data_IF_499594650271
#
_entry.id   IF_499594650271
#
_cell.length_a   1.000
_cell.length_b   1.000
_cell.length_c   1.000
_cell.angle_alpha   90.00
_cell.angle_beta   90.00
_cell.angle_gamma   90.00
#
_symmetry.space_group_name_H-M   'P 1'
#
loop_
_entity.id
_entity.type
_entity.pdbx_description
1 polymer ?
#
# COMPACT_ATOMS: atom_id res chain seq x y z
N UNK A 1 49.20 -48.19 -28.85
CA UNK A 1 48.54 -49.11 -28.96
C UNK A 1 47.42 -50.09 -27.80
N UNK A 2 46.46 -50.18 -27.76
CA UNK A 2 45.10 -49.47 -28.22
C UNK A 2 43.79 -50.01 -27.54
N UNK A 3 42.94 -49.32 -27.65
CA UNK A 3 41.42 -49.36 -28.28
C UNK A 3 40.66 -49.43 -27.32
N UNK A 4 39.11 -48.82 -26.68
CA UNK A 4 38.40 -48.27 -27.49
C UNK A 4 37.59 -47.55 -26.72
N UNK A 5 37.18 -46.71 -28.14
CA UNK A 5 35.50 -46.02 -28.57
C UNK A 5 34.51 -46.25 -27.68
N UNK A 6 33.57 -45.43 -27.65
CA UNK A 6 32.39 -45.08 -28.31
C UNK A 6 31.42 -43.53 -28.17
N UNK A 7 31.61 -42.75 -29.08
CA UNK A 7 30.42 -42.17 -29.45
C UNK A 7 28.96 -42.60 -29.46
N UNK A 8 28.10 -41.90 -28.82
CA UNK A 8 26.71 -41.96 -29.43
C UNK A 8 26.15 -40.26 -29.80
N UNK A 9 25.75 -40.26 -30.58
CA UNK A 9 24.85 -39.07 -31.28
C UNK A 9 23.60 -39.28 -30.78
N UNK A 10 23.23 -38.18 -30.09
CA UNK A 10 21.24 -38.33 -30.49
C UNK A 10 20.78 -37.22 -30.50
N UNK A 11 21.05 -36.76 -32.37
CA UNK A 11 19.68 -36.10 -32.97
C UNK A 11 18.98 -35.05 -32.28
N UNK A 12 18.98 -33.55 -33.13
CA UNK A 12 18.00 -32.44 -32.58
C UNK A 12 16.85 -32.91 -33.41
N UNK A 13 15.97 -32.27 -33.17
CA UNK A 13 14.64 -32.30 -34.25
C UNK A 13 14.51 -31.03 -34.54
N UNK A 14 14.12 -31.51 -35.89
CA UNK A 14 13.68 -30.55 -37.07
C UNK A 14 12.19 -29.54 -36.64
N UNK A 15 12.09 -28.04 -36.49
CA UNK A 15 10.89 -27.59 -36.27
C UNK A 15 10.86 -27.21 -37.50
N UNK A 16 9.21 -27.41 -37.72
CA UNK A 16 8.68 -27.65 -39.17
C UNK A 16 7.85 -26.12 -39.32
N UNK A 17 8.17 -25.51 -40.58
CA UNK A 17 7.30 -24.07 -40.81
C UNK A 17 5.90 -23.65 -40.75
N UNK A 18 5.33 -22.76 -39.98
CA UNK A 18 4.18 -22.36 -39.48
C UNK A 18 4.21 -20.93 -40.36
N UNK A 19 2.84 -20.75 -41.63
CA UNK A 19 2.30 -20.12 -42.11
C UNK A 19 1.99 -18.82 -41.46
N UNK A 20 1.77 -17.49 -41.66
CA UNK A 20 0.97 -16.65 -41.32
C UNK A 20 -0.88 -16.81 -42.10
N UNK A 21 -1.57 -15.66 -41.64
CA UNK A 21 -2.68 -15.17 -42.83
C UNK A 21 -2.93 -13.51 -41.72
N UNK A 22 -3.04 -13.00 -43.15
CA UNK A 22 -3.53 -11.81 -43.24
C UNK A 22 -4.00 -10.80 -42.49
N UNK A 23 -3.53 -9.87 -42.33
CA UNK A 23 -4.24 -8.69 -41.46
C UNK A 23 -5.18 -7.91 -42.69
N UNK A 24 -6.31 -8.19 -42.39
CA UNK A 24 -7.36 -7.11 -42.94
C UNK A 24 -7.60 -5.56 -42.73
N UNK A 25 -7.38 -4.67 -42.99
CA UNK A 25 -7.58 -3.24 -42.62
C UNK A 25 -9.30 -3.55 -43.20
N UNK A 26 -9.60 -2.51 -42.28
CA UNK A 26 -11.40 -1.86 -42.29
C UNK A 26 -10.98 -0.17 -41.90
N UNK A 27 -11.05 0.65 -42.40
CA UNK A 27 -11.18 1.80 -42.29
C UNK A 27 -12.63 2.06 -41.57
N UNK A 28 -12.71 3.20 -40.35
CA UNK A 28 -12.67 4.50 -40.09
C UNK A 28 -14.44 4.58 -40.84
N UNK A 29 -15.18 4.73 -39.80
CA UNK A 29 -16.29 6.40 -40.44
C UNK A 29 -16.98 6.92 -38.36
N UNK A 30 -16.60 7.96 -38.30
CA UNK A 30 -17.80 8.41 -37.45
C UNK A 30 -17.13 10.07 -37.68
N UNK A 31 -18.31 11.16 -38.63
CA UNK A 31 -18.13 12.26 -38.17
C UNK A 31 -19.02 12.41 -36.99
N UNK A 32 -18.73 14.09 -36.29
CA UNK A 32 -19.16 15.10 -36.43
C UNK A 32 -21.01 15.35 -36.15
N UNK A 33 -21.29 15.56 -34.78
CA UNK A 33 -20.98 17.44 -34.62
C UNK A 33 -21.52 17.75 -33.32
N UNK A 34 -21.06 18.73 -32.88
CA UNK A 34 -21.76 19.30 -31.78
C UNK A 34 -22.96 20.44 -31.80
N UNK A 35 -23.43 20.12 -30.66
CA UNK A 35 -24.94 21.26 -30.80
C UNK A 35 -24.30 21.85 -28.95
N UNK A 36 -23.85 23.50 -29.38
CA UNK A 36 -23.77 24.33 -28.33
C UNK A 36 -25.52 24.40 -27.86
N UNK A 37 -25.48 24.71 -26.55
CA UNK A 37 -26.40 25.91 -26.28
C UNK A 37 -26.03 26.64 -24.97
N UNK A 38 -25.61 27.91 -24.97
CA UNK A 38 -25.66 28.84 -24.12
C UNK A 38 -26.88 29.33 -23.86
N UNK A 39 -27.08 29.48 -22.68
CA UNK A 39 -27.70 30.33 -21.62
C UNK A 39 -26.81 31.04 -20.89
N UNK A 40 -26.72 32.70 -21.66
CA UNK A 40 -26.38 33.90 -20.09
C UNK A 40 -28.07 33.92 -19.85
N UNK A 41 -27.57 34.59 -18.37
CA UNK A 41 -28.87 35.88 -17.87
C UNK A 41 -27.98 36.63 -16.78
N UNK A 42 -27.59 37.49 -17.26
CA UNK A 42 -27.64 39.00 -16.71
C UNK A 42 -27.35 38.85 -14.79
N UNK A 43 -27.07 40.06 -14.69
CA UNK A 43 -26.30 40.67 -13.44
C UNK A 43 -27.91 41.59 -12.91
N UNK A 44 -28.04 41.74 -11.67
CA UNK A 44 -28.45 43.14 -11.01
C UNK A 44 -27.59 43.03 -9.44
N UNK A 45 -27.02 44.46 -9.52
CA UNK A 45 -26.67 44.99 -8.59
C UNK A 45 -27.82 45.87 -7.76
N UNK A 46 -28.25 46.48 -6.75
CA UNK A 46 -27.46 46.71 -5.57
C UNK A 46 -28.47 47.38 -4.25
N UNK A 47 -28.47 48.03 -3.02
CA UNK A 47 -27.73 47.58 -2.09
C UNK A 47 -28.66 47.77 -0.45
N UNK A 48 -28.34 47.30 0.15
CA UNK A 48 -28.81 47.57 1.23
C UNK A 48 -27.83 47.02 2.66
N UNK A 49 -27.63 48.25 3.26
CA UNK A 49 -26.51 48.10 4.32
C UNK A 49 -27.80 48.07 6.05
N UNK A 50 -27.98 47.36 6.84
CA UNK A 50 -28.37 47.26 8.30
C UNK A 50 -27.24 46.75 9.12
N UNK A 51 -26.79 47.39 10.17
CA UNK A 51 -25.62 47.40 11.14
C UNK A 51 -26.11 46.75 12.44
N UNK A 52 -26.49 45.68 12.49
CA UNK A 52 -26.32 44.86 14.27
C UNK A 52 -25.09 44.98 14.45
N UNK A 53 -24.87 45.34 16.03
CA UNK A 53 -23.29 45.53 16.67
C UNK A 53 -23.68 43.99 17.44
N UNK A 54 -22.45 42.91 17.24
CA UNK A 54 -22.48 42.48 18.00
C UNK A 54 -20.94 42.75 19.47
N UNK A 55 -21.69 42.40 20.79
CA UNK A 55 -20.50 42.93 21.48
C UNK A 55 -18.98 41.81 21.71
N UNK A 56 -18.03 42.39 21.38
CA UNK A 56 -16.84 41.71 21.22
C UNK A 56 -16.54 41.79 23.15
N UNK A 57 -16.48 40.14 23.54
CA UNK A 57 -16.13 40.07 24.92
C UNK A 57 -14.49 39.03 24.48
N UNK A 58 -13.69 40.24 24.69
CA UNK A 58 -12.19 39.85 25.13
C UNK A 58 -11.98 38.60 26.26
N UNK A 59 -12.14 38.09 25.56
CA UNK A 59 -11.52 37.08 26.62
C UNK A 59 -9.82 36.70 26.22
N UNK A 60 -8.94 37.14 27.62
CA UNK A 60 -7.95 37.26 27.55
C UNK A 60 -6.65 35.76 26.97
N UNK A 61 -6.04 35.39 25.87
CA UNK A 61 -5.44 34.61 25.69
C UNK A 61 -4.34 34.38 26.54
N UNK A 62 -4.69 33.84 27.90
CA UNK A 62 -3.63 33.05 28.47
C UNK A 62 -2.87 32.22 28.45
N UNK A 63 -1.85 32.48 27.48
CA UNK A 63 -1.17 31.27 26.85
C UNK A 63 -1.01 30.11 27.68
N UNK A 64 -1.52 29.32 27.34
CA UNK A 64 -1.42 27.69 27.96
C UNK A 64 -0.23 27.35 26.59
N UNK A 65 0.91 28.07 27.31
CA UNK A 65 2.16 26.91 26.26
C UNK A 65 1.84 25.53 26.71
N UNK A 66 1.50 24.80 25.46
CA UNK A 66 0.91 23.56 25.46
C UNK A 66 2.20 23.00 24.82
N UNK A 67 2.64 22.49 26.14
CA UNK A 67 3.58 21.79 25.65
C UNK A 67 3.60 20.69 25.04
N UNK A 68 4.23 20.48 23.74
CA UNK A 68 4.38 19.93 22.66
C UNK A 68 5.30 18.60 23.55
N UNK A 69 4.45 17.97 23.79
CA UNK A 69 4.94 16.62 23.91
C UNK A 69 5.25 15.70 22.63
N UNK A 70 6.50 16.24 21.93
CA UNK A 70 7.13 15.54 20.58
C UNK A 70 6.34 13.92 20.51
N UNK A 71 5.45 13.82 19.74
CA UNK A 71 5.12 12.56 19.58
C UNK A 71 6.16 12.11 18.63
N UNK A 72 6.11 10.43 18.79
CA UNK A 72 7.14 9.11 17.95
C UNK A 72 7.28 9.46 16.67
N UNK A 73 8.37 9.44 16.14
CA UNK A 73 8.81 9.49 14.48
C UNK A 73 8.47 7.58 14.61
N UNK A 74 7.95 6.93 13.38
CA UNK A 74 8.13 5.79 12.85
C UNK A 74 8.42 5.98 11.41
N UNK A 75 9.68 5.08 11.30
CA UNK A 75 10.50 5.30 10.13
C UNK A 75 10.36 4.30 9.89
N UNK A 76 10.34 3.83 8.30
CA UNK A 76 10.31 2.62 7.50
C UNK A 76 11.96 2.60 6.18
N UNK A 77 12.70 1.80 6.35
CA UNK A 77 13.48 1.66 5.08
C UNK A 77 13.64 0.54 4.56
N UNK A 78 12.68 0.66 3.39
CA UNK A 78 12.79 -1.01 2.97
C UNK A 78 14.19 -1.16 2.01
N UNK A 79 14.49 -1.99 2.24
CA UNK A 79 15.75 -2.25 1.65
C UNK A 79 15.81 -3.31 0.42
N UNK A 80 14.59 -3.53 -0.25
CA UNK A 80 14.51 -4.76 -0.76
C UNK A 80 13.03 -4.73 -1.61
N UNK A 81 12.42 -4.98 -0.53
CA UNK A 81 10.56 -5.31 -0.94
C UNK A 81 9.95 -4.88 0.31
N UNK A 82 8.64 -4.41 0.58
CA UNK A 82 7.72 -3.95 1.11
C UNK A 82 5.82 -4.40 0.46
N UNK A 83 5.29 -5.29 1.61
CA UNK A 83 4.50 -5.79 1.36
C UNK A 83 3.20 -5.87 2.95
N UNK A 84 1.79 -5.63 2.59
CA UNK A 84 0.94 -5.76 3.41
C UNK A 84 1.76 -6.28 4.85
N UNK A 85 2.08 -7.63 4.72
CA UNK A 85 1.88 -8.18 5.80
C UNK A 85 3.33 -8.01 6.51
N UNK A 86 4.54 -7.32 5.80
CA UNK A 86 5.89 -6.93 6.04
C UNK A 86 5.00 -5.57 6.69
N UNK A 87 4.24 -4.49 6.53
CA UNK A 87 3.83 -3.64 7.21
C UNK A 87 3.08 -3.78 8.59
N UNK A 88 2.16 -4.90 8.77
CA UNK A 88 1.54 -5.50 9.56
C UNK A 88 2.94 -6.18 10.87
N UNK A 89 3.66 -6.68 10.37
CA UNK A 89 5.03 -7.08 11.33
C UNK A 89 5.54 -5.58 12.11
N UNK A 90 6.03 -4.89 11.48
CA UNK A 90 7.03 -3.86 11.09
C UNK A 90 5.82 -2.92 12.42
N UNK A 91 4.59 -2.33 12.00
CA UNK A 91 3.82 -1.95 13.02
C UNK A 91 3.44 -3.04 14.36
N UNK A 92 3.38 -3.80 14.19
CA UNK A 92 3.08 -4.55 15.47
C UNK A 92 4.24 -4.67 16.41
N UNK A 93 5.35 -4.89 16.01
CA UNK A 93 6.80 -4.50 16.74
C UNK A 93 6.72 -3.00 17.07
N UNK A 94 6.54 -2.00 16.45
CA UNK A 94 6.69 -0.41 16.56
C UNK A 94 5.28 -0.54 18.42
N UNK A 95 4.26 -0.74 18.16
CA UNK A 95 3.25 -0.93 18.88
C UNK A 95 3.78 -1.98 19.86
N UNK A 96 4.64 -3.25 19.79
CA UNK A 96 4.69 -4.07 21.09
C UNK A 96 3.55 -4.88 20.67
N UNK A 97 2.74 -5.17 19.92
CA UNK A 97 1.41 -6.47 19.98
C UNK A 97 2.24 -7.49 19.37
N UNK A 98 1.47 -8.43 20.29
CA UNK A 98 1.81 -9.98 19.81
C UNK A 98 0.68 -10.43 19.10
N UNK A 99 0.92 -11.85 18.76
CA UNK A 99 -0.46 -12.60 17.95
C UNK A 99 -1.70 -12.93 18.45
N UNK A 100 -1.59 -12.89 19.87
CA UNK A 100 -3.34 -12.70 20.68
C UNK A 100 -3.85 -11.70 20.44
N UNK A 101 -3.12 -10.53 20.66
CA UNK A 101 -4.18 -9.12 20.04
C UNK A 101 -4.06 -9.10 18.48
N UNK A 102 -3.40 -9.64 17.88
CA UNK A 102 -4.13 -9.61 16.48
C UNK A 102 -4.75 -9.88 16.59
N UNK A 103 -5.15 -11.47 16.43
CA UNK A 103 -6.10 -12.20 16.63
C UNK A 103 -7.47 -11.87 17.17
N UNK A 104 -7.51 -10.87 18.20
CA UNK A 104 -8.96 -10.26 18.60
C UNK A 104 -9.42 -8.83 17.48
N UNK A 105 -8.30 -8.55 16.97
CA UNK A 105 -8.74 -7.68 15.84
C UNK A 105 -8.98 -8.03 14.67
N UNK A 106 -8.51 -9.77 14.56
CA UNK A 106 -8.95 -10.78 13.80
C UNK A 106 -11.08 -10.93 13.92
N UNK A 107 -10.77 -11.22 14.97
CA UNK A 107 -12.38 -11.65 15.49
C UNK A 107 -13.25 -10.28 15.84
N UNK A 108 -12.90 -9.68 15.74
CA UNK A 108 -13.68 -8.20 15.65
C UNK A 108 -14.25 -7.74 13.96
N UNK A 109 -12.88 -8.65 13.26
CA UNK A 109 -13.95 -8.61 11.64
C UNK A 109 -14.74 -9.47 10.72
N UNK A 110 -15.01 -10.59 12.39
CA UNK A 110 -15.87 -11.65 11.36
C UNK A 110 -14.54 -13.37 11.38
N UNK A 111 -13.26 -12.49 11.71
CA UNK A 111 -12.07 -13.71 11.35
C UNK A 111 -12.17 -15.12 12.06
N UNK A 112 -11.48 -16.03 12.22
CA UNK A 112 -10.68 -16.77 12.86
C UNK A 112 -9.72 -16.11 13.74
N UNK A 113 -9.62 -16.42 15.32
CA UNK A 113 -8.35 -15.96 16.04
C UNK A 113 -7.13 -15.95 15.37
N UNK A 114 -6.80 -17.44 14.91
CA UNK A 114 -5.47 -17.77 14.19
C UNK A 114 -5.56 -17.77 13.20
N UNK A 115 -5.87 -16.57 12.06
CA UNK A 115 -6.03 -16.55 10.83
C UNK A 115 -4.60 -15.67 10.83
N UNK A 116 -4.14 -15.02 11.83
CA UNK A 116 -2.48 -13.89 11.88
C UNK A 116 -1.72 -14.55 13.17
N UNK A 117 -0.69 -14.48 12.74
CA UNK A 117 0.59 -14.63 13.30
C UNK A 117 1.51 -14.05 13.00
N UNK A 118 2.60 -13.36 14.19
CA UNK A 118 3.39 -12.70 14.34
C UNK A 118 4.73 -13.69 14.32
N UNK A 119 5.30 -14.00 13.46
CA UNK A 119 6.54 -15.08 13.54
C UNK A 119 8.23 -14.45 13.35
N UNK A 120 8.84 -15.47 14.35
CA UNK A 120 10.63 -14.86 13.84
C UNK A 120 10.75 -15.86 12.30
N UNK A 121 11.42 -14.73 11.19
CA UNK A 121 12.28 -15.07 10.02
C UNK A 121 13.16 -15.37 10.23
N UNK A 122 14.16 -15.97 9.36
CA UNK A 122 15.50 -15.43 9.02
C UNK A 122 16.05 -15.62 7.52
N UNK A 123 16.96 -14.69 7.58
CA UNK A 123 17.18 -14.49 6.10
C UNK A 123 19.18 -14.76 5.87
N UNK A 124 19.42 -15.44 5.83
CA UNK A 124 20.67 -15.78 5.34
C UNK A 124 21.32 -15.71 6.99
N UNK A 125 20.86 -16.45 7.93
CA UNK A 125 21.02 -16.34 9.55
C UNK A 125 20.86 -14.75 10.29
N UNK A 126 20.40 -13.85 9.25
CA UNK A 126 20.09 -12.72 10.05
C UNK A 126 18.74 -12.76 10.33
N UNK A 127 18.14 -12.88 11.80
CA UNK A 127 16.64 -12.90 12.58
C UNK A 127 16.40 -11.26 12.04
N UNK A 128 14.50 -11.63 11.82
CA UNK A 128 13.92 -10.42 11.70
C UNK A 128 12.47 -11.10 12.18
N UNK A 129 10.84 -10.60 12.09
CA UNK A 129 9.63 -10.64 12.39
C UNK A 129 9.06 -10.55 10.72
N UNK A 130 8.31 -11.41 10.65
CA UNK A 130 7.31 -11.60 9.06
C UNK A 130 5.91 -11.81 10.63
N UNK A 131 4.80 -11.54 9.29
CA UNK A 131 3.87 -11.98 9.47
C UNK A 131 2.98 -12.93 8.43
N UNK A 132 2.21 -14.12 9.20
CA UNK A 132 1.71 -15.20 8.40
C UNK A 132 0.12 -14.80 8.44
N UNK A 133 -0.92 -14.85 7.66
CA UNK A 133 -1.96 -14.91 7.37
C UNK A 133 -2.26 -15.98 6.78
N UNK A 134 -3.23 -16.66 7.20
CA UNK A 134 -3.73 -18.15 7.21
C UNK A 134 -5.35 -17.80 6.85
N UNK A 135 -5.49 -17.59 5.43
CA UNK A 135 -7.31 -17.60 5.57
C UNK A 135 -7.20 -18.39 3.95
N UNK A 136 -8.10 -18.89 3.80
CA UNK A 136 -8.87 -19.67 2.03
C UNK A 136 -8.59 -18.70 1.26
N UNK A 137 -7.79 -19.48 0.35
CA UNK A 137 -8.16 -18.33 -0.94
C UNK A 137 -9.37 -18.22 -1.34
N UNK A 138 -10.03 -16.94 -1.24
CA UNK A 138 -11.69 -16.79 -1.63
C UNK A 138 -11.46 -16.10 -2.79
N UNK A 139 -12.56 -16.83 -3.93
CA UNK A 139 -12.51 -16.33 -5.72
C UNK A 139 -13.14 -15.15 -5.11
N UNK A 140 -14.12 -14.41 -4.52
CA UNK A 140 -15.04 -13.16 -3.80
C UNK A 140 -14.38 -12.31 -4.30
N UNK A 141 -15.12 -11.56 -5.27
CA UNK A 141 -14.75 -10.09 -5.63
C UNK A 141 -16.28 -9.13 -4.42
N UNK A 142 -15.15 -8.52 -3.76
CA UNK A 142 -15.91 -7.29 -3.15
C UNK A 142 -15.45 -6.37 -3.63
N UNK A 143 -16.84 -5.49 -3.85
CA UNK A 143 -16.91 -3.80 -4.39
C UNK A 143 -16.34 -3.13 -2.83
N UNK A 144 -16.02 -1.91 -3.04
CA UNK A 144 -15.22 -1.08 -2.10
C UNK A 144 -16.81 -0.87 -1.23
N UNK A 145 -17.75 -0.86 -1.51
CA UNK A 145 -19.15 -0.71 -0.57
C UNK A 145 -19.12 -2.42 0.33
N UNK A 146 -19.00 -2.94 0.28
CA UNK A 146 -18.58 -4.39 1.18
C UNK A 146 -17.91 -4.07 1.88
N UNK A 147 -16.59 -3.95 1.26
CA UNK A 147 -15.34 -4.02 1.98
C UNK A 147 -15.84 -2.50 3.30
N UNK A 148 -16.21 -1.24 3.19
CA UNK A 148 -16.48 -0.41 4.08
C UNK A 148 -17.96 -0.54 5.12
N UNK A 149 -18.73 -1.93 4.70
CA UNK A 149 -20.24 -2.52 5.88
C UNK A 149 -19.05 -3.48 6.81
N UNK A 150 -18.09 -4.04 5.81
CA UNK A 150 -16.64 -4.96 7.14
C UNK A 150 -16.32 -4.17 7.96
N UNK A 151 -15.97 -3.11 7.45
CA UNK A 151 -15.23 -1.99 8.41
C UNK A 151 -15.92 -1.51 9.19
N UNK A 152 -17.54 -1.23 8.74
CA UNK A 152 -18.36 0.02 10.18
C UNK A 152 -18.65 -1.13 10.73
N UNK A 153 -18.89 -2.68 10.59
CA UNK A 153 -19.30 -3.78 11.47
C UNK A 153 -18.45 -4.36 12.59
N UNK A 154 -17.22 -3.42 12.12
CA UNK A 154 -15.86 -4.43 12.95
C UNK A 154 -15.95 -3.70 14.07
N UNK A 155 -14.79 -4.31 14.99
CA UNK A 155 -14.48 -3.48 16.45
C UNK A 155 -12.91 -2.55 16.22
N UNK A 156 -12.83 -2.28 14.80
CA UNK A 156 -11.82 -0.87 14.86
C UNK A 156 -12.04 0.26 15.11
N UNK A 157 -11.23 0.96 16.12
CA UNK A 157 -11.42 2.36 16.66
C UNK A 157 -11.82 3.24 15.21
N UNK A 158 -12.45 4.18 15.95
CA UNK A 158 -12.72 5.50 14.99
C UNK A 158 -11.22 5.65 13.86
N UNK A 159 -10.22 6.19 14.29
CA UNK A 159 -8.79 6.17 13.79
C UNK A 159 -8.43 5.09 12.82
N UNK A 160 -8.77 4.29 13.18
CA UNK A 160 -8.29 2.91 12.19
C UNK A 160 -9.34 2.92 11.03
N UNK A 161 -10.70 2.67 11.27
CA UNK A 161 -11.66 2.80 10.42
C UNK A 161 -11.36 4.35 9.23
N UNK A 162 -11.11 5.54 9.89
CA UNK A 162 -10.45 6.16 9.21
C UNK A 162 -9.56 6.01 7.84
N UNK A 163 -8.35 5.56 8.20
CA UNK A 163 -7.05 5.25 7.86
C UNK A 163 -6.85 3.98 6.43
N UNK A 164 -8.57 2.73 7.61
CA UNK A 164 -8.56 1.66 6.26
C UNK A 164 -9.35 2.10 5.19
N UNK A 165 -10.21 3.04 5.34
CA UNK A 165 -11.07 3.38 4.56
C UNK A 165 -10.79 4.43 3.66
N UNK A 166 -9.49 5.27 3.78
CA UNK A 166 -8.71 5.91 3.26
C UNK A 166 -8.05 5.07 2.20
N UNK A 167 -7.17 4.77 2.47
CA UNK A 167 -6.62 3.06 2.11
C UNK A 167 -7.08 2.64 0.96
N UNK A 168 -8.49 2.01 1.24
CA UNK A 168 -9.08 1.58 0.50
C UNK A 168 -9.57 2.24 -0.37
N UNK A 169 -9.82 3.50 -0.53
CA UNK A 169 -10.35 4.94 -1.22
C UNK A 169 -9.19 4.85 -2.56
N UNK A 170 -7.77 5.02 -1.99
CA UNK A 170 -6.78 4.76 -2.77
C UNK A 170 -6.99 3.84 -4.29
N UNK A 171 -7.00 2.43 -3.76
CA UNK A 171 -7.01 0.96 -4.51
C UNK A 171 -8.17 1.43 -5.15
N UNK A 172 -9.29 1.80 -4.43
CA UNK A 172 -10.66 1.97 -5.48
C UNK A 172 -10.21 2.57 -6.80
N UNK A 173 -9.88 4.04 -6.33
CA UNK A 173 -9.55 4.96 -7.60
C UNK A 173 -8.35 4.45 -8.55
N UNK A 174 -7.46 3.22 -8.05
CA UNK A 174 -6.12 3.28 -9.04
C UNK A 174 -7.03 2.39 -9.93
N UNK A 175 -7.72 0.88 -9.01
CA UNK A 175 -8.37 -0.08 -9.94
C UNK A 175 -9.50 0.87 -11.25
N UNK A 176 -10.20 1.65 -10.76
CA UNK A 176 -11.14 2.10 -11.58
C UNK A 176 -10.12 2.66 -12.60
N UNK A 177 -9.36 3.58 -12.65
CA UNK A 177 -8.50 4.03 -13.73
C UNK A 177 -8.33 2.93 -14.54
N UNK A 178 -7.44 1.68 -13.89
CA UNK A 178 -6.95 0.53 -14.60
C UNK A 178 -8.02 0.22 -15.73
N UNK A 179 -9.32 -0.21 -15.32
CA UNK A 179 -10.22 -0.97 -15.42
C UNK A 179 -11.68 -0.22 -16.03
N UNK A 180 -11.46 1.25 -16.48
CA UNK A 180 -11.89 2.24 -16.71
C UNK A 180 -13.76 2.49 -16.47
N UNK A 181 -13.21 2.09 -15.33
CA UNK A 181 -15.06 2.28 -14.32
C UNK A 181 -14.75 3.13 -12.87
N UNK A 182 -15.85 3.52 -12.29
CA UNK A 182 -15.95 4.38 -11.58
C UNK A 182 -15.32 3.97 -10.01
N UNK A 183 -14.54 4.53 -9.14
CA UNK A 183 -14.09 3.53 -7.90
C UNK A 183 -15.32 3.24 -7.63
N UNK A 184 -16.58 3.06 -6.72
CA UNK A 184 -17.76 2.77 -6.29
C UNK A 184 -17.99 1.43 -6.53
N UNK A 185 -17.79 1.31 -8.19
CA UNK A 185 -18.08 -0.19 -8.53
C UNK A 185 -17.04 -0.73 -9.42
N UNK A 186 -16.10 -0.63 -8.28
CA UNK A 186 -14.80 -1.67 -8.46
C UNK A 186 -14.93 -2.92 -7.84
N UNK A 187 -14.60 -3.74 -8.64
CA UNK A 187 -14.36 -5.05 -7.95
C UNK A 187 -12.78 -5.44 -7.51
N UNK A 188 -12.67 -5.72 -6.70
CA UNK A 188 -11.32 -5.64 -6.20
C UNK A 188 -10.91 -7.14 -6.58
N UNK A 189 -9.78 -7.36 -7.83
CA UNK A 189 -9.47 -8.80 -7.72
C UNK A 189 -8.54 -9.30 -6.98
N UNK A 190 -7.61 -8.48 -6.54
CA UNK A 190 -6.28 -8.96 -5.56
C UNK A 190 -6.88 -8.84 -3.71
N UNK A 191 -6.76 -7.23 -4.22
CA UNK A 191 -7.16 -6.89 -2.75
C UNK A 191 -8.43 -6.77 -2.14
N UNK A 192 -9.06 -7.86 -2.81
CA UNK A 192 -10.62 -7.63 -1.98
C UNK A 192 -10.60 -9.18 -1.51
N UNK A 193 -9.66 -9.70 -1.38
CA UNK A 193 -9.43 -11.13 -0.98
C UNK A 193 -9.32 -10.55 0.93
N UNK A 194 -9.71 -11.93 1.75
CA UNK A 194 -9.64 -11.25 2.96
C UNK A 194 -8.27 -11.08 3.76
N UNK A 195 -7.36 -11.52 3.01
CA UNK A 195 -5.99 -11.35 3.68
C UNK A 195 -5.49 -10.12 3.35
N UNK A 196 -5.66 -9.42 2.52
CA UNK A 196 -5.29 -7.42 2.25
C UNK A 196 -6.64 -7.03 3.09
N UNK A 197 -7.63 -7.39 3.19
CA UNK A 197 -8.88 -6.50 4.56
C UNK A 197 -8.45 -6.87 5.72
N UNK A 198 -7.55 -7.96 5.83
CA UNK A 198 -7.21 -8.45 7.25
C UNK A 198 -5.75 -7.35 7.89
N UNK A 199 -4.84 -7.32 6.77
CA UNK A 199 -3.82 -6.91 6.67
C UNK A 199 -4.21 -5.18 7.11
N UNK A 200 -5.16 -4.85 5.92
CA UNK A 200 -4.46 -3.31 5.68
C UNK A 200 -6.00 -2.48 7.49
N UNK A 201 -6.58 -3.28 7.67
CA UNK A 201 -7.69 -3.23 8.88
C UNK A 201 -6.42 -3.45 10.21
N UNK A 202 -5.88 -4.33 10.34
CA UNK A 202 -4.79 -4.79 11.67
C UNK A 202 -3.49 -3.29 11.15
N UNK A 203 -2.89 -3.30 10.12
CA UNK A 203 -1.93 -2.08 10.10
C UNK A 203 -2.96 -0.91 10.38
N UNK A 204 -4.03 -0.45 10.14
CA UNK A 204 -4.81 0.68 10.80
C UNK A 204 -4.84 1.00 12.08
N UNK A 205 -5.42 -0.18 12.56
CA UNK A 205 -5.50 -0.24 14.53
C UNK A 205 -4.23 -0.68 14.82
N UNK A 206 -3.13 -0.52 14.79
CA UNK A 206 -1.45 -0.68 15.25
C UNK A 206 -1.22 0.87 14.59
N UNK A 207 -1.60 1.29 13.63
CA UNK A 207 -1.18 2.80 13.19
C UNK A 207 -2.15 4.05 13.79
N UNK A 208 -3.07 3.74 14.14
CA UNK A 208 -4.04 4.41 15.00
C UNK A 208 -3.42 4.41 16.64
N UNK A 209 -3.24 3.16 17.21
CA UNK A 209 -2.45 3.06 17.85
C UNK A 209 -1.34 3.75 18.67
N UNK A 210 -0.58 3.69 17.62
CA UNK A 210 1.19 4.57 17.61
C UNK A 210 1.14 6.03 17.82
N UNK A 211 -0.57 6.41 16.94
CA UNK A 211 -0.30 8.00 16.50
C UNK A 211 1.03 8.99 16.39
N UNK A 212 1.56 8.48 15.40
CA UNK A 212 3.04 8.70 15.36
C UNK A 212 2.81 10.26 14.92
N UNK A 213 3.63 10.96 15.41
CA UNK A 213 3.85 12.60 14.76
C UNK A 213 4.49 12.84 13.70
N UNK A 214 5.73 11.35 13.50
CA UNK A 214 6.36 11.74 11.60
C UNK A 214 5.63 10.17 11.54
N UNK A 215 5.40 10.00 10.38
CA UNK A 215 5.56 8.28 9.61
C UNK A 215 6.64 8.63 8.42
N UNK A 216 7.60 8.44 8.38
CA UNK A 216 8.65 8.15 7.03
C UNK A 216 8.87 6.90 6.43
N UNK A 217 8.99 7.11 5.11
CA UNK A 217 9.60 6.64 4.13
C UNK A 217 10.40 6.30 3.19
N UNK A 218 11.43 5.75 3.37
CA UNK A 218 12.88 5.66 2.57
C UNK A 218 12.28 5.54 0.89
N UNK A 219 13.38 5.62 0.08
CA UNK A 219 12.68 5.46 -1.27
C UNK A 219 12.72 4.30 -1.86
N UNK A 220 11.26 3.44 -2.38
CA UNK A 220 11.05 2.39 -2.09
C UNK A 220 11.76 1.47 -3.48
N UNK A 221 12.03 0.29 -3.39
CA UNK A 221 12.89 -0.11 -4.41
C UNK A 221 11.78 -1.17 -5.44
N UNK A 222 12.61 -0.65 -6.72
CA UNK A 222 12.23 -1.15 -7.39
C UNK A 222 12.99 -2.17 -8.38
N UNK A 223 12.74 -3.23 -9.19
CA UNK A 223 13.38 -4.03 -10.01
C UNK A 223 12.32 -4.37 -11.24
N UNK A 224 13.08 -4.82 -12.74
CA UNK A 224 12.61 -5.06 -13.62
C UNK A 224 11.96 -6.36 -13.46
N UNK A 225 11.17 -7.17 -14.42
CA UNK A 225 10.67 -8.39 -14.18
C UNK A 225 9.67 -8.66 -14.54
N UNK A 226 8.48 -9.67 -14.24
CA UNK A 226 7.47 -10.38 -14.45
C UNK A 226 6.67 -10.77 -13.25
N UNK A 227 5.22 -10.14 -13.17
CA UNK A 227 4.50 -10.24 -12.10
C UNK A 227 4.08 -11.80 -12.56
N UNK A 228 3.18 -12.11 -11.99
CA UNK A 228 1.73 -13.14 -12.14
C UNK A 228 0.68 -13.07 -11.41
N UNK A 229 -0.26 -12.52 -12.11
CA UNK A 229 -1.50 -11.61 -11.00
C UNK A 229 -2.48 -12.72 -11.70
N UNK A 230 -3.97 -11.66 -11.15
CA UNK A 230 -5.58 -12.47 -12.02
C UNK A 230 -5.45 -11.80 -13.50
N UNK A 231 -4.83 -10.95 -13.46
CA UNK A 231 -4.56 -10.32 -15.42
C UNK A 231 -3.62 -10.97 -15.80
N UNK A 232 -3.15 -11.96 -15.63
CA UNK A 232 -1.76 -13.30 -16.26
C UNK A 232 -0.40 -12.33 -15.94
N UNK A 233 0.49 -12.84 -17.14
CA UNK A 233 1.97 -11.88 -17.00
C UNK A 233 1.78 -10.67 -16.99
N UNK A 234 2.06 -9.64 -16.20
CA UNK A 234 2.12 -8.12 -16.26
C UNK A 234 3.81 -8.10 -16.05
N UNK A 235 4.35 -7.14 -16.64
CA UNK A 235 5.88 -6.47 -16.28
C UNK A 235 5.58 -6.04 -14.60
N UNK A 236 6.90 -6.00 -14.24
CA UNK A 236 6.97 -5.40 -12.54
C UNK A 236 7.16 -3.67 -12.71
N UNK A 237 6.49 -2.99 -12.11
CA UNK A 237 5.95 -3.24 -11.17
C UNK A 237 4.27 -3.22 -11.92
N UNK A 238 3.39 -3.90 -10.86
CA UNK A 238 2.26 -4.60 -11.69
C UNK A 238 1.67 -3.28 -11.97
N UNK A 239 0.31 -2.99 -12.63
CA UNK A 239 -0.38 -1.97 -13.00
C UNK A 239 -0.93 -1.01 -11.93
N UNK A 240 -1.01 -1.49 -10.69
CA UNK A 240 -1.49 -1.08 -9.33
C UNK A 240 -0.72 -0.04 -8.51
N UNK A 241 0.82 -0.71 -8.68
CA UNK A 241 1.82 -0.29 -8.30
C UNK A 241 2.04 1.26 -9.10
N UNK A 242 2.00 0.73 -10.15
CA UNK A 242 2.46 2.05 -11.23
C UNK A 242 1.86 3.45 -10.77
N UNK A 243 0.43 2.94 -10.94
CA UNK A 243 -0.02 4.00 -10.10
C UNK A 243 0.14 5.18 -9.59
N UNK A 244 0.27 4.57 -7.99
CA UNK A 244 -0.16 4.93 -7.14
C UNK A 244 1.59 5.18 -6.52
N UNK A 245 2.76 5.31 -7.30
CA UNK A 245 3.73 5.66 -7.16
C UNK A 245 4.03 7.13 -7.85
N UNK A 246 3.25 7.49 -8.05
CA UNK A 246 3.10 8.89 -8.76
C UNK A 246 3.50 9.79 -7.65
N UNK A 247 4.16 10.74 -7.35
CA UNK A 247 5.04 11.58 -6.74
C UNK A 247 5.84 10.57 -5.31
N UNK A 248 6.17 9.13 -5.35
CA UNK A 248 6.94 8.43 -4.68
C UNK A 248 8.41 8.27 -5.14
N UNK A 249 9.09 8.58 -4.37
CA UNK A 249 10.79 8.45 -4.53
C UNK A 249 10.74 6.71 -5.08
N UNK A 250 11.60 6.53 -5.98
CA UNK A 250 11.88 4.93 -6.00
C UNK A 250 13.50 5.15 -6.05
N UNK A 251 13.45 3.82 -6.28
CA UNK A 251 15.58 3.30 -6.38
C UNK A 251 15.62 1.83 -7.18
N UNK A 252 16.31 1.66 -7.99
CA UNK A 252 16.80 0.68 -8.61
C UNK A 252 17.33 -0.32 -7.42
N UNK A 253 17.13 -1.83 -7.47
CA UNK A 253 17.89 -3.05 -6.91
C UNK A 253 17.88 -4.51 -7.83
N UNK A 254 19.14 -4.74 -7.62
CA UNK A 254 19.64 -6.02 -8.17
C UNK A 254 19.29 -7.20 -8.06
N UNK A 255 17.71 -7.47 -8.13
CA UNK A 255 16.72 -8.61 -7.96
C UNK A 255 15.47 -8.05 -9.14
N UNK A 256 15.10 -9.56 -9.41
CA UNK A 256 13.92 -9.67 -9.80
C UNK A 256 12.12 -9.52 -9.88
N UNK A 257 10.93 -9.38 -10.29
CA UNK A 257 10.34 -9.40 -9.83
C UNK A 257 9.17 -8.47 -9.17
N UNK A 258 8.03 -8.60 -8.37
CA UNK A 258 7.18 -7.94 -7.68
C UNK A 258 8.13 -7.26 -6.24
N UNK A 259 8.31 -6.16 -6.00
CA UNK A 259 9.45 -6.08 -4.64
C UNK A 259 8.34 -4.87 -3.64
N UNK A 260 7.34 -4.65 -4.24
CA UNK A 260 6.42 -3.65 -3.54
C UNK A 260 5.21 -4.20 -3.96
N UNK A 261 4.03 -4.38 -3.07
CA UNK A 261 3.10 -4.77 -3.39
C UNK A 261 1.98 -3.28 -3.39
N UNK A 262 0.69 -3.83 -3.81
CA UNK A 262 -0.14 -2.94 -4.06
C UNK A 262 -0.75 -2.14 -3.04
N UNK A 263 -1.10 -3.27 -1.95
CA UNK A 263 -1.28 -2.76 -0.47
C UNK A 263 -0.42 -2.08 0.48
N UNK A 264 0.73 -2.52 0.21
CA UNK A 264 2.59 -1.55 1.07
C UNK A 264 2.07 0.02 0.22
N UNK A 265 1.83 0.15 -0.75
CA UNK A 265 1.97 1.80 -1.17
C UNK A 265 0.77 2.41 -0.83
N UNK A 266 -0.40 1.64 -1.25
CA UNK A 266 -1.35 2.47 -0.77
C UNK A 266 -1.66 2.03 0.94
N UNK A 267 -1.07 2.01 1.84
CA UNK A 267 -0.92 1.72 3.10
C UNK A 267 0.26 2.81 3.38
N UNK A 268 1.00 3.26 2.78
CA UNK A 268 2.10 4.51 3.00
C UNK A 268 1.48 5.54 2.74
N UNK A 269 0.63 5.48 1.57
CA UNK A 269 0.01 6.89 1.13
C UNK A 269 -1.38 7.08 2.12
N UNK A 270 -2.45 6.17 2.23
CA UNK A 270 -3.30 6.51 3.43
C UNK A 270 -2.61 6.85 4.58
N UNK A 271 -2.04 6.67 5.15
CA UNK A 271 -1.69 6.92 6.64
C UNK A 271 -0.09 8.25 6.45
N UNK A 272 -0.35 9.00 5.10
CA UNK A 272 0.33 9.95 4.96
C UNK A 272 1.83 9.75 5.57
N UNK A 273 2.43 8.83 4.92
CA UNK A 273 3.75 8.65 5.26
C UNK A 273 4.29 9.71 4.42
N UNK A 274 5.93 10.61 4.97
CA UNK A 274 6.54 11.39 3.76
C UNK A 274 7.30 10.56 3.35
N UNK A 275 7.65 10.71 2.50
CA UNK A 275 9.39 9.86 1.80
C UNK A 275 10.08 10.79 1.75
N UNK A 276 11.62 9.97 1.94
CA UNK A 276 12.51 11.29 2.21
C UNK A 276 13.68 10.44 2.95
N UNK A 277 14.51 11.58 3.16
CA UNK A 277 15.55 10.84 3.96
C UNK A 277 15.17 10.03 5.66
N UNK A 278 16.17 9.98 6.13
CA UNK A 278 16.13 10.01 7.79
C UNK A 278 15.65 11.30 8.37
N UNK A 279 14.37 11.38 9.15
CA UNK A 279 14.44 12.49 10.13
C UNK A 279 15.98 12.88 11.31
N UNK A 280 16.62 13.56 12.06
CA UNK A 280 16.96 13.58 13.02
C UNK A 280 16.10 13.25 14.18
N UNK A 281 16.53 11.88 14.82
CA UNK A 281 15.83 11.11 15.84
C UNK A 281 17.24 10.41 16.55
N UNK A 282 16.34 10.16 18.21
CA UNK A 282 16.80 9.05 19.07
C UNK A 282 15.87 8.04 18.98
N UNK A 283 16.27 6.61 18.48
CA UNK A 283 15.50 5.40 18.15
C UNK A 283 15.61 4.64 19.81
N UNK A 284 14.44 4.07 19.63
CA UNK A 284 14.00 3.87 21.12
C UNK A 284 13.65 1.57 20.99
N UNK A 285 13.37 2.32 19.55
CA UNK A 285 12.88 0.98 18.97
C UNK A 285 13.36 0.35 17.61
N UNK A 286 13.52 -0.83 17.30
CA UNK A 286 14.13 -1.03 15.67
C UNK A 286 13.30 -2.73 15.94
N UNK A 287 12.88 -3.09 14.73
CA UNK A 287 12.56 -4.40 14.18
C UNK A 287 13.57 -4.35 12.49
N UNK A 288 13.76 -5.51 11.99
CA UNK A 288 13.96 -6.09 10.85
C UNK A 288 12.60 -6.74 10.75
N UNK A 289 11.80 -6.61 9.62
CA UNK A 289 11.15 -7.47 9.11
C UNK A 289 11.12 -8.59 7.48
N UNK A 290 11.03 -9.07 7.38
CA UNK A 290 11.06 -9.82 6.14
C UNK A 290 9.38 -10.24 5.39
N UNK A 291 9.41 -10.23 4.29
CA UNK A 291 8.37 -10.84 3.20
C UNK A 291 8.47 -12.07 3.39
N UNK A 292 7.56 -13.24 2.95
CA UNK A 292 7.31 -14.37 2.62
C UNK A 292 8.16 -14.54 1.01
N UNK A 293 8.13 -14.28 0.00
CA UNK A 293 8.40 -14.23 -0.78
C UNK A 293 9.98 -13.99 -1.31
N UNK A 294 11.28 -14.91 -1.85
CA UNK A 294 12.32 -14.73 -2.08
C UNK A 294 12.25 -14.14 -3.54
N UNK A 295 13.13 -12.93 -2.74
CA UNK A 295 14.35 -12.31 -4.04
C UNK A 295 15.54 -12.42 -4.28
N UNK A 296 15.88 -12.59 -5.53
CA UNK A 296 17.26 -13.22 -6.19
C UNK A 296 18.37 -12.34 -5.55
N UNK A 297 19.05 -12.76 -5.20
CA UNK A 297 20.45 -11.81 -4.60
C UNK A 297 20.17 -10.93 -3.63
N UNK A 298 18.73 -10.58 -3.02
CA UNK A 298 18.84 -9.79 -1.87
C UNK A 298 17.75 -9.92 -0.92
N UNK A 299 17.85 -9.94 0.37
CA UNK A 299 17.43 -10.61 1.85
C UNK A 299 15.83 -9.57 1.41
N UNK A 300 14.43 -9.87 1.17
CA UNK A 300 13.26 -9.36 1.10
C UNK A 300 12.80 -8.79 2.33
N UNK A 301 13.12 -7.26 2.95
CA UNK A 301 13.20 -6.64 3.64
C UNK A 301 13.18 -5.61 4.15
N UNK A 302 12.51 -5.14 4.88
CA UNK A 302 12.38 -4.02 5.87
C UNK A 302 12.58 -3.45 7.24
N UNK A 303 13.75 -2.62 7.29
CA UNK A 303 13.65 -1.95 8.84
C UNK A 303 12.97 -1.21 9.26
N UNK A 304 12.44 -1.53 10.38
CA UNK A 304 11.41 -0.27 11.16
C UNK A 304 12.14 0.37 12.28
N UNK A 305 11.96 1.64 12.68
CA UNK A 305 12.12 2.17 13.59
C UNK A 305 11.33 3.20 14.31
N UNK A 306 11.25 3.18 15.34
CA UNK A 306 10.42 4.28 16.15
C UNK A 306 11.45 4.81 17.25
N UNK A 307 11.23 6.12 17.48
CA UNK A 307 12.24 7.02 18.39
C UNK A 307 11.30 8.37 18.78
N UNK A 308 11.92 9.30 19.84
CA UNK A 308 12.10 10.82 19.74
C UNK A 308 12.23 11.48 18.38
N UNK A 309 11.57 12.49 17.83
CA UNK A 309 12.24 13.35 16.86
C UNK A 309 12.83 14.56 17.67
N UNK A 310 14.37 14.74 16.85
CA UNK A 310 15.13 15.87 17.65
C UNK A 310 14.21 16.79 17.39
N UNK A 311 14.28 17.93 18.05
CA UNK A 311 13.30 19.13 17.99
C UNK A 311 14.63 20.23 16.95
N UNK A 312 14.32 20.13 15.90
CA UNK A 312 14.84 20.77 15.29
C UNK A 312 15.02 22.45 16.52
N UNK A 313 16.91 22.46 15.85
CA UNK A 313 16.82 23.85 16.33
C UNK A 313 16.34 25.21 15.91
N UNK A 314 15.48 26.00 16.44
CA UNK A 314 15.24 27.19 16.77
C UNK A 314 16.18 28.04 15.74
N UNK A 315 16.34 28.50 15.01
CA UNK A 315 17.67 29.04 14.27
C UNK A 315 17.52 29.98 14.35
#
# INVERSE_FOLDING_TARGET
MPLSRLHRDVSAPRASATRAPARRRLRAHRGHDHHHHDHEHRHGHDPHHDHSHAHHHHASDDGVKRAVTGGAAVVIRPSSGLSGDMILAGLARMAGAGSGELGAIAVSLGLPQDCVSLERRAVNDVFGWGCRISLPDTTEHRTLTDIRKIIAGSGLSHAARHYAERTFGLLAEVEGRIHGIPADQVHFHEVGALDSILDICLCAELFARLAPAQFVCGPLPLCDGIVKCNHGLLPAPAPAVFELLQGVPVRGIPSEGETVTPTAIALLKGFDARFGAWPEMTISRTALVYGGRVLPGVANGALFAMGSPERAAVA
#
